data_IF_329652165091
#
_entry.id   IF_329652165091
#
_cell.length_a   1.000
_cell.length_b   1.000
_cell.length_c   1.000
_cell.angle_alpha   90.00
_cell.angle_beta   90.00
_cell.angle_gamma   90.00
#
_symmetry.space_group_name_H-M   'P 1'
#
loop_
_entity.id
_entity.type
_entity.pdbx_description
1 polymer ?
#
# COMPACT_ATOMS: atom_id res chain seq x y z
N UNK A 1 -18.85 -8.83 2.79
CA UNK A 1 -18.15 -8.92 4.00
C UNK A 1 -16.50 -9.08 3.39
N UNK A 2 -16.67 -9.54 2.05
CA UNK A 2 -15.18 -10.30 1.79
C UNK A 2 -14.45 -8.51 1.26
N UNK A 3 -15.27 -7.44 0.76
CA UNK A 3 -14.41 -6.64 0.30
C UNK A 3 -14.13 -5.60 1.67
N UNK A 4 -14.34 -5.75 2.66
CA UNK A 4 -14.02 -5.10 4.16
C UNK A 4 -13.20 -6.07 4.23
N UNK A 5 -13.27 -7.15 4.73
CA UNK A 5 -11.72 -8.28 4.74
C UNK A 5 -10.41 -8.12 3.86
N UNK A 6 -10.68 -8.07 2.72
CA UNK A 6 -9.73 -7.17 1.63
C UNK A 6 -9.36 -5.79 2.09
N UNK A 7 -9.39 -5.03 2.46
CA UNK A 7 -9.52 -3.59 2.41
C UNK A 7 -8.61 -3.39 4.36
N UNK A 8 -9.21 -4.54 4.93
CA UNK A 8 -8.53 -4.20 6.67
C UNK A 8 -7.07 -4.99 6.56
N UNK A 9 -6.81 -6.45 5.19
CA UNK A 9 -5.83 -6.93 5.39
C UNK A 9 -4.34 -6.39 4.44
N UNK A 10 -5.23 -5.32 3.44
CA UNK A 10 -4.34 -5.00 2.46
C UNK A 10 -3.99 -3.54 3.33
N UNK A 11 -4.71 -2.79 4.02
CA UNK A 11 -4.29 -2.21 5.05
C UNK A 11 -3.07 -2.16 6.05
N UNK A 12 -3.48 -3.66 7.02
CA UNK A 12 -2.72 -3.87 7.48
C UNK A 12 -1.16 -4.42 6.72
N UNK A 13 -0.94 -4.80 6.13
CA UNK A 13 0.32 -5.04 5.09
C UNK A 13 0.46 -3.92 4.99
N UNK A 14 -0.45 -2.67 4.31
CA UNK A 14 0.53 -0.92 4.28
C UNK A 14 1.34 -0.30 5.76
N UNK A 15 0.55 -0.84 6.43
CA UNK A 15 1.06 -0.43 8.09
C UNK A 15 2.36 -1.13 8.44
N UNK A 16 2.23 -2.14 8.43
CA UNK A 16 3.59 -3.05 8.54
C UNK A 16 4.88 -3.01 7.49
N UNK A 17 4.63 -2.90 6.35
CA UNK A 17 5.54 -2.64 5.47
C UNK A 17 6.19 -1.12 5.07
N UNK A 18 5.52 -0.50 6.02
CA UNK A 18 5.79 0.85 6.15
C UNK A 18 6.74 1.20 7.51
N UNK A 19 6.22 0.63 8.16
CA UNK A 19 6.79 0.46 9.83
C UNK A 19 8.37 -0.10 9.48
N UNK A 20 8.67 -1.27 8.42
CA UNK A 20 9.72 -1.57 8.16
C UNK A 20 10.86 -0.77 7.22
N UNK A 21 9.75 -0.58 6.18
CA UNK A 21 10.89 0.34 5.22
C UNK A 21 11.36 1.71 6.25
N UNK A 22 10.97 2.46 7.42
CA UNK A 22 11.23 3.22 8.20
C UNK A 22 12.62 3.13 8.77
N UNK A 23 12.30 1.11 9.45
CA UNK A 23 13.56 1.08 10.21
C UNK A 23 14.64 1.45 9.20
N UNK A 24 14.54 1.23 7.35
CA UNK A 24 15.75 1.48 6.56
C UNK A 24 16.45 3.05 6.99
N UNK A 25 15.64 3.57 7.53
CA UNK A 25 15.93 5.06 7.30
C UNK A 25 17.20 5.27 8.71
N UNK A 26 17.36 4.59 9.32
CA UNK A 26 18.05 4.05 10.47
C UNK A 26 19.98 4.07 9.71
N UNK A 27 19.78 3.66 8.34
CA UNK A 27 21.03 3.35 7.54
C UNK A 27 21.42 4.95 7.04
N UNK A 28 20.39 5.64 7.26
CA UNK A 28 21.14 7.46 7.18
C UNK A 28 21.80 7.58 8.35
N UNK A 29 21.86 7.16 9.67
CA UNK A 29 22.40 7.70 10.84
C UNK A 29 23.79 6.72 10.60
N UNK A 30 24.01 6.03 10.07
CA UNK A 30 24.76 5.20 10.11
C UNK A 30 26.46 5.66 8.80
N UNK A 31 25.64 6.64 7.98
CA UNK A 31 26.45 7.78 7.26
C UNK A 31 26.79 7.37 5.72
N UNK A 32 25.60 6.87 5.52
CA UNK A 32 24.98 6.03 3.87
C UNK A 32 24.04 7.32 3.31
N UNK A 33 24.65 7.61 1.52
CA UNK A 33 23.90 8.52 1.21
C UNK A 33 22.62 8.39 1.47
N UNK A 34 21.82 9.32 0.72
CA UNK A 34 20.38 9.59 0.79
C UNK A 34 20.05 8.62 -0.47
N UNK A 35 21.02 8.39 -1.42
CA UNK A 35 20.86 7.53 -2.85
C UNK A 35 20.90 6.17 -2.21
N UNK A 36 21.68 6.16 -1.79
CA UNK A 36 21.94 4.38 -1.40
C UNK A 36 20.86 3.84 -0.50
N UNK A 37 20.58 4.56 0.66
CA UNK A 37 19.12 3.84 1.29
C UNK A 37 18.22 3.80 0.39
N UNK A 38 17.71 4.99 0.06
CA UNK A 38 16.33 5.05 -1.52
C UNK A 38 16.51 3.96 -2.04
N UNK A 39 17.72 3.66 -2.81
CA UNK A 39 18.29 2.61 -3.50
C UNK A 39 17.46 1.39 -3.14
N UNK A 40 18.09 1.15 -1.86
CA UNK A 40 18.05 -0.14 -1.04
C UNK A 40 16.57 -0.13 -0.87
N UNK A 41 15.95 0.86 -0.05
CA UNK A 41 14.38 0.38 0.42
C UNK A 41 13.45 0.03 -1.35
N UNK A 42 14.01 0.58 -2.38
CA UNK A 42 13.24 0.17 -3.45
C UNK A 42 13.17 -1.14 -4.36
N UNK A 43 14.51 -1.57 -3.46
CA UNK A 43 15.30 -3.08 -3.93
C UNK A 43 14.47 -4.42 -3.20
N UNK A 44 13.93 -3.63 -2.01
CA UNK A 44 13.38 -4.45 -0.95
C UNK A 44 11.82 -5.19 -1.90
N UNK A 45 11.71 -6.91 -1.09
CA UNK A 45 10.46 -7.12 -0.98
C UNK A 45 9.64 -6.56 -0.47
N UNK A 46 9.50 -5.96 0.48
CA UNK A 46 8.65 -5.17 0.98
C UNK A 46 8.14 -3.91 0.22
N UNK A 47 9.05 -3.33 0.02
CA UNK A 47 8.58 -2.22 -0.67
C UNK A 47 7.92 -2.46 -2.01
N UNK A 48 7.87 -3.55 -2.79
CA UNK A 48 7.13 -3.94 -4.08
C UNK A 48 5.53 -4.89 -3.38
N UNK A 49 5.37 -5.76 -1.81
CA UNK A 49 4.29 -5.66 -1.45
C UNK A 49 3.48 -4.34 -0.56
N UNK A 50 4.16 -3.44 -0.66
CA UNK A 50 3.71 -2.24 0.33
C UNK A 50 2.93 -1.50 -1.30
N UNK A 51 3.66 -1.52 -2.38
CA UNK A 51 2.98 -1.17 -3.84
C UNK A 51 1.92 -2.29 -4.27
N UNK A 52 2.07 -3.34 -3.99
CA UNK A 52 0.67 -4.30 -4.24
C UNK A 52 -0.48 -3.63 -3.08
N UNK A 53 -0.38 -3.79 -1.56
CA UNK A 53 -1.00 -3.52 -1.02
C UNK A 53 -1.89 -2.55 -1.12
N UNK A 54 -0.68 -1.25 -1.73
CA UNK A 54 -1.52 0.33 -1.99
C UNK A 54 -2.94 -0.31 -3.45
N UNK A 55 -2.17 -0.64 -4.19
CA UNK A 55 -2.93 -0.77 -5.51
C UNK A 55 -4.36 -1.52 -5.16
N UNK A 56 -4.44 -2.26 -4.15
CA UNK A 56 -5.05 -3.13 -4.06
C UNK A 56 -6.26 -2.48 -2.77
N UNK A 57 -5.58 -1.47 -1.99
CA UNK A 57 -6.68 -0.73 -1.19
C UNK A 57 -7.14 0.20 -2.30
N UNK A 58 -6.67 0.52 -2.98
CA UNK A 58 -7.53 1.91 -4.10
C UNK A 58 -8.09 0.99 -4.74
N UNK A 59 -8.11 -0.08 -5.56
CA UNK A 59 -9.12 -1.13 -6.19
C UNK A 59 -10.37 -1.07 -5.02
N UNK A 60 -10.29 -1.67 -4.06
CA UNK A 60 -11.34 -1.74 -2.57
C UNK A 60 -12.27 -0.31 -2.33
N UNK A 61 -11.57 1.01 -2.34
CA UNK A 61 -11.91 2.59 -2.40
C UNK A 61 -12.88 2.87 -3.39
N UNK A 62 -12.44 2.57 -4.91
CA UNK A 62 -12.51 3.36 -5.88
C UNK A 62 -14.16 2.61 -6.39
N UNK A 63 -13.81 1.31 -6.08
CA UNK A 63 -15.26 0.41 -6.35
C UNK A 63 -16.57 0.63 -6.11
N UNK A 64 -16.59 1.85 -5.29
CA UNK A 64 -17.50 2.66 -4.83
C UNK A 64 -18.52 3.41 -5.74
N UNK A 65 -18.32 3.31 -7.54
CA UNK A 65 -19.05 3.75 -7.93
C UNK A 65 -20.82 3.28 -8.09
N UNK A 66 -22.14 3.99 -8.00
CA UNK A 66 -23.04 3.31 -7.90
C UNK A 66 -23.27 2.31 -8.96
N UNK A 67 -23.64 0.81 -8.13
CA UNK A 67 -23.31 -0.71 -8.97
C UNK A 67 -25.07 -0.56 -9.55
N UNK A 68 -26.42 0.18 -8.57
CA UNK A 68 -27.41 0.82 -9.20
C UNK A 68 -27.15 1.88 -10.21
N UNK A 69 -27.46 1.29 -11.71
CA UNK A 69 -27.68 2.21 -12.88
C UNK A 69 -29.26 2.55 -12.38
N UNK A 70 -29.44 4.06 -12.28
CA UNK A 70 -30.87 3.77 -12.03
C UNK A 70 -31.94 3.59 -13.05
N UNK A 71 -32.54 2.52 -12.54
CA UNK A 71 -33.42 2.11 -13.63
C UNK A 71 -34.67 2.86 -13.48
N UNK A 72 -34.31 4.45 -14.36
CA UNK A 72 -35.69 4.59 -14.80
C UNK A 72 -36.78 3.72 -15.85
N UNK A 73 -37.51 3.08 -15.35
CA UNK A 73 -38.60 2.78 -15.76
C UNK A 73 -39.90 3.56 -14.86
N UNK A 74 -39.70 4.69 -15.98
CA UNK A 74 -41.33 5.47 -15.57
C UNK A 74 -42.14 4.66 -17.48
#
# INVERSE_FOLDING_TARGET
MNRIFLFLVSYGLCVITMSHLVLFLNYRALGHSWETVFRYILSTPDFKLMVLSLVVLIFCVSGRGPSRIPSGKE
#
